data_IF_105570274753
#
_entry.id   IF_105570274753
#
_cell.length_a   1.000
_cell.length_b   1.000
_cell.length_c   1.000
_cell.angle_alpha   90.00
_cell.angle_beta   90.00
_cell.angle_gamma   90.00
#
_symmetry.space_group_name_H-M   'P 1'
#
loop_
_entity.id
_entity.type
_entity.pdbx_description
1 polymer ?
#
# COMPACT_ATOMS: atom_id res chain seq x y z
N UNK A 1 0.41 -16.54 -0.07
CA UNK A 1 0.25 -15.88 1.83
C UNK A 1 -0.94 -15.93 1.97
N UNK A 2 -1.15 -16.76 4.12
CA UNK A 2 -2.12 -16.83 4.45
C UNK A 2 -2.84 -15.66 4.64
N UNK A 3 -4.59 -15.83 4.26
CA UNK A 3 -5.22 -14.52 4.29
C UNK A 3 -5.35 -14.02 5.84
N UNK A 4 -5.18 -15.29 6.66
CA UNK A 4 -5.26 -13.96 8.17
C UNK A 4 -3.85 -13.11 8.34
N UNK A 5 -2.86 -13.71 8.08
CA UNK A 5 -1.83 -13.36 8.30
C UNK A 5 -1.67 -11.89 7.26
N UNK A 6 -2.18 -12.54 5.88
CA UNK A 6 -2.46 -10.42 5.17
C UNK A 6 -3.20 -9.79 5.91
N UNK A 7 -4.48 -10.01 6.48
CA UNK A 7 -4.90 -9.38 7.05
C UNK A 7 -4.64 -8.69 7.72
N UNK A 8 -3.55 -9.31 9.39
CA UNK A 8 -2.61 -8.89 10.20
C UNK A 8 -1.84 -8.08 9.85
N UNK A 9 -1.04 -8.04 8.30
CA UNK A 9 0.13 -7.20 7.95
C UNK A 9 -0.93 -5.80 7.36
N UNK A 10 -1.99 -5.94 6.86
CA UNK A 10 -2.30 -4.87 6.09
C UNK A 10 -2.94 -3.74 6.98
N UNK A 11 -3.68 -4.35 8.14
CA UNK A 11 -3.92 -3.85 9.38
C UNK A 11 -2.93 -3.03 9.70
N UNK A 12 -1.25 -3.43 9.58
CA UNK A 12 -0.23 -2.68 10.58
C UNK A 12 0.43 -1.84 9.32
N UNK A 13 0.49 -2.05 7.83
CA UNK A 13 1.12 -1.50 7.23
C UNK A 13 -0.10 -0.24 6.77
N UNK A 14 -1.19 -0.20 6.95
CA UNK A 14 -1.86 0.92 6.56
C UNK A 14 -2.05 2.33 7.45
N UNK A 15 -1.35 2.54 9.06
CA UNK A 15 -1.08 3.49 9.20
C UNK A 15 0.44 4.14 8.80
N UNK A 16 1.31 3.21 7.96
CA UNK A 16 2.39 3.34 7.63
C UNK A 16 2.23 4.34 6.17
N UNK A 17 1.92 3.65 5.59
CA UNK A 17 0.93 4.17 4.22
C UNK A 17 1.13 5.73 4.61
N UNK A 18 0.05 5.74 5.13
CA UNK A 18 -0.29 7.70 5.48
C UNK A 18 0.87 8.20 5.65
N UNK A 19 1.79 7.71 6.87
CA UNK A 19 3.20 8.59 7.04
C UNK A 19 4.14 8.66 5.70
N UNK A 20 4.13 7.92 4.63
CA UNK A 20 4.91 7.34 4.06
C UNK A 20 4.18 8.33 2.48
N UNK A 21 3.27 9.20 2.96
CA UNK A 21 2.54 10.14 1.96
C UNK A 21 1.51 9.52 0.72
N UNK A 22 1.43 8.42 1.12
CA UNK A 22 0.23 7.23 0.69
C UNK A 22 -1.27 8.46 0.62
N UNK A 23 -1.80 8.69 -0.29
CA UNK A 23 -3.00 9.51 -0.23
C UNK A 23 -3.83 9.10 -0.86
N UNK A 24 -4.04 7.95 -1.58
CA UNK A 24 -4.97 6.47 -1.99
C UNK A 24 -5.88 6.59 -0.72
N UNK A 25 -7.33 6.16 -1.72
CA UNK A 25 -8.21 5.70 -0.15
C UNK A 25 -8.35 4.46 0.44
N UNK A 26 -8.31 4.50 1.72
CA UNK A 26 -7.84 3.38 2.36
C UNK A 26 -9.35 2.93 2.50
N UNK A 27 -9.93 1.91 2.37
CA UNK A 27 -11.38 1.07 2.84
C UNK A 27 -10.72 -0.23 3.64
N UNK A 28 -12.02 -1.13 3.75
CA UNK A 28 -12.06 -2.06 4.30
C UNK A 28 -12.88 -3.19 3.64
N UNK A 29 -12.36 -4.03 3.25
CA UNK A 29 -13.07 -5.37 2.33
C UNK A 29 -14.34 -5.65 2.56
N UNK A 30 -15.41 -6.19 2.26
CA UNK A 30 -16.49 -6.57 2.37
C UNK A 30 -17.49 -7.19 2.47
N UNK A 31 -17.97 -8.23 2.56
CA UNK A 31 -18.86 -9.63 1.81
C UNK A 31 -19.12 -9.90 0.54
N UNK A 32 -19.75 -8.40 0.26
CA UNK A 32 -20.55 -7.91 -0.70
C UNK A 32 -19.56 -7.36 -1.85
N UNK A 33 -18.21 -7.23 -1.63
CA UNK A 33 -18.17 -5.76 -2.37
C UNK A 33 -16.55 -6.87 -2.88
N UNK A 34 -16.60 -6.67 -4.90
CA UNK A 34 -16.05 -6.01 -5.42
C UNK A 34 -14.50 -5.78 -5.70
N UNK A 35 -13.55 -6.43 -4.80
CA UNK A 35 -12.08 -6.25 -4.85
C UNK A 35 -11.69 -7.56 -6.13
N UNK A 36 -10.93 -7.11 -6.97
CA UNK A 36 -10.81 -7.73 -8.12
C UNK A 36 -9.42 -8.02 -7.80
N UNK A 37 -8.91 -8.46 -6.70
CA UNK A 37 -7.35 -8.55 -6.42
C UNK A 37 -7.39 -9.93 -6.11
N UNK A 38 -6.35 -10.97 -6.74
CA UNK A 38 -6.49 -12.12 -6.21
C UNK A 38 -5.10 -12.32 -5.45
N UNK A 39 -5.28 -13.38 -4.06
CA UNK A 39 -4.66 -13.87 -2.76
C UNK A 39 -4.20 -15.08 -3.11
N UNK A 40 -3.40 -15.44 -3.40
CA UNK A 40 -2.91 -16.89 -3.55
C UNK A 40 -2.85 -17.54 -2.09
N UNK A 41 -3.86 -18.24 -1.81
CA UNK A 41 -3.28 -18.88 -0.48
C UNK A 41 -3.04 -20.85 0.16
N UNK A 42 -2.01 -20.55 0.88
CA UNK A 42 -1.68 -22.42 0.87
C UNK A 42 -2.74 -22.91 1.74
N UNK A 43 -3.24 -22.41 2.35
CA UNK A 43 -4.26 -22.92 3.68
C UNK A 43 -5.06 -23.67 3.39
N UNK A 44 -5.66 -24.78 2.82
CA UNK A 44 -6.35 -25.44 2.39
C UNK A 44 -7.79 -25.25 3.30
N UNK A 45 -7.78 -24.99 4.83
CA UNK A 45 -9.49 -25.04 5.32
C UNK A 45 -9.61 -23.86 5.02
N UNK A 46 -9.33 -22.90 4.68
CA UNK A 46 -9.96 -21.13 4.03
C UNK A 46 -9.86 -21.18 2.74
N UNK A 47 -10.11 -22.73 2.19
CA UNK A 47 -10.09 -22.50 0.66
C UNK A 47 -11.96 -22.41 1.04
N UNK A 48 -12.18 -21.46 -0.47
CA UNK A 48 -14.28 -21.62 -0.36
C UNK A 48 -14.44 -22.91 -0.64
N UNK A 49 -15.68 -23.43 -0.07
CA UNK A 49 -16.19 -24.65 -0.24
C UNK A 49 -17.23 -24.64 -1.13
N UNK A 50 -17.53 -25.71 -1.80
CA UNK A 50 -18.51 -25.39 -2.79
C UNK A 50 -18.94 -26.67 -3.33
N UNK A 51 -19.99 -27.12 -3.53
CA UNK A 51 -20.96 -28.16 -3.27
C UNK A 51 -21.36 -29.00 -5.18
N UNK A 52 -20.55 -29.47 -5.95
CA UNK A 52 -21.32 -29.32 -7.11
C UNK A 52 -21.40 -30.94 -7.20
N UNK A 53 -22.09 -31.06 -8.53
CA UNK A 53 -22.65 -32.77 -8.97
C UNK A 53 -21.65 -33.32 -9.26
N UNK A 54 -21.04 -32.77 -10.31
CA UNK A 54 -19.65 -33.41 -11.24
C UNK A 54 -18.39 -32.54 -10.67
N UNK A 55 -17.35 -33.84 -10.65
CA UNK A 55 -15.97 -34.25 -10.36
C UNK A 55 -14.84 -33.60 -11.23
N UNK A 56 -15.34 -32.78 -12.42
CA UNK A 56 -14.59 -32.87 -13.76
C UNK A 56 -12.82 -32.09 -12.96
N UNK A 57 -12.06 -32.06 -13.16
CA UNK A 57 -10.70 -31.50 -12.45
C UNK A 57 -10.50 -30.45 -13.67
N UNK A 58 -10.84 -29.09 -12.74
CA UNK A 58 -10.68 -27.87 -13.33
C UNK A 58 -9.20 -27.48 -12.68
N UNK A 59 -8.46 -26.58 -13.25
CA UNK A 59 -6.64 -26.80 -13.00
C UNK A 59 -6.86 -25.23 -11.55
N UNK A 60 -6.19 -25.58 -10.63
CA UNK A 60 -6.16 -24.61 -9.68
C UNK A 60 -7.14 -25.33 -7.88
N UNK A 61 -8.02 -26.28 -8.96
CA UNK A 61 -9.17 -26.61 -7.59
C UNK A 61 -8.62 -27.76 -7.07
N UNK A 62 -8.92 -28.52 -5.79
CA UNK A 62 -9.05 -29.20 -5.58
C UNK A 62 -10.12 -30.19 -5.07
N UNK A 63 -10.57 -30.94 -5.38
CA UNK A 63 -12.27 -31.57 -5.81
C UNK A 63 -11.77 -32.98 -4.96
N UNK A 64 -12.85 -33.33 -3.84
CA UNK A 64 -13.06 -34.42 -3.01
C UNK A 64 -14.35 -34.98 -2.86
N UNK A 65 -14.76 -36.31 -2.91
CA UNK A 65 -15.90 -36.48 -3.10
C UNK A 65 -16.30 -37.56 -1.60
N UNK A 66 -17.02 -37.06 -0.81
CA UNK A 66 -17.37 -37.16 0.93
C UNK A 66 -17.79 -38.31 0.40
N UNK A 67 -17.27 -40.10 1.35
CA UNK A 67 -17.87 -40.93 1.36
C UNK A 67 -19.03 -41.53 1.68
N UNK A 68 -20.30 -40.54 2.15
CA UNK A 68 -21.74 -40.56 2.39
C UNK A 68 -22.33 -39.18 1.44
N UNK A 69 -21.66 -38.72 0.62
CA UNK A 69 -21.54 -37.28 -0.44
C UNK A 69 -22.46 -37.90 -1.54
N UNK A 70 -23.50 -37.51 -2.30
CA UNK A 70 -24.27 -37.42 -3.38
C UNK A 70 -23.36 -36.31 -4.14
N UNK A 71 -22.81 -35.23 -3.80
CA UNK A 71 -21.77 -34.27 -4.56
C UNK A 71 -20.34 -34.46 -3.95
N UNK A 72 -19.73 -33.67 -4.87
CA UNK A 72 -18.19 -33.36 -5.09
C UNK A 72 -17.77 -32.07 -4.18
N UNK A 73 -17.35 -31.97 -3.30
CA UNK A 73 -16.77 -30.65 -2.49
C UNK A 73 -15.44 -30.19 -3.59
N UNK A 74 -15.98 -29.24 -3.89
CA UNK A 74 -15.23 -28.29 -4.58
C UNK A 74 -14.42 -27.36 -3.99
N UNK A 75 -12.82 -27.08 -3.28
CA UNK A 75 -12.21 -26.48 -2.94
C UNK A 75 -11.16 -25.89 -3.89
N UNK A 76 -11.77 -24.12 -3.63
CA UNK A 76 -10.42 -23.90 -4.80
C UNK A 76 -9.72 -21.78 -3.78
N UNK A 77 -9.09 -21.86 -3.86
CA UNK A 77 -8.14 -20.85 -3.58
C UNK A 77 -9.01 -19.40 -3.54
N UNK A 78 -9.25 -18.72 -1.94
CA UNK A 78 -10.04 -17.88 -2.00
C UNK A 78 -9.45 -16.44 -2.65
N UNK A 79 -10.19 -16.69 -3.97
CA UNK A 79 -10.09 -15.37 -5.22
C UNK A 79 -10.00 -13.81 -3.99
N UNK A 80 -10.85 -13.76 -3.16
CA UNK A 80 -10.35 -12.82 -2.49
C UNK A 80 -9.97 -12.16 -0.91
N UNK A 81 -9.64 -10.97 -0.52
CA UNK A 81 -9.30 -10.67 0.82
C UNK A 81 -9.92 -11.16 1.78
N UNK A 82 -9.96 -11.30 2.83
CA UNK A 82 -10.98 -11.66 4.12
C UNK A 82 -11.62 -10.29 3.90
N UNK A 83 -12.99 -10.52 4.37
CA UNK A 83 -13.59 -9.16 5.31
C UNK A 83 -13.04 -8.57 6.05
N UNK A 84 -12.88 -7.36 6.00
CA UNK A 84 -12.14 -6.11 7.19
C UNK A 84 -10.78 -6.37 7.00
N UNK A 85 -10.04 -6.65 5.58
CA UNK A 85 -8.68 -6.55 5.39
C UNK A 85 -9.16 -4.91 4.85
N UNK A 86 -7.67 -4.44 5.32
CA UNK A 86 -7.70 -2.83 4.33
C UNK A 86 -6.87 -2.80 3.37
N UNK A 87 -7.50 -2.19 2.17
CA UNK A 87 -7.49 -2.41 1.25
C UNK A 87 -6.99 -0.92 0.84
N UNK A 88 -6.55 -0.37 -0.57
CA UNK A 88 -5.70 0.89 -0.77
C UNK A 88 -6.26 0.48 -2.18
N UNK A 89 -7.13 1.86 -2.95
CA UNK A 89 -8.18 1.95 -4.10
C UNK A 89 -7.49 3.37 -4.71
N UNK A 90 -7.53 3.17 -6.17
CA UNK A 90 -7.06 4.58 -6.55
C UNK A 90 -8.15 4.39 -8.45
N UNK A 91 -8.75 5.80 -8.17
CA UNK A 91 -9.06 5.76 -10.25
C UNK A 91 -7.28 5.73 -10.70
N UNK A 92 -6.82 4.95 -11.77
CA UNK A 92 -6.34 5.06 -12.72
C UNK A 92 -6.72 5.23 -14.27
N UNK A 93 -6.21 5.58 -14.82
CA UNK A 93 -6.36 6.04 -16.18
C UNK A 93 -6.92 7.20 -16.76
N UNK A 94 -6.52 7.94 -17.73
CA UNK A 94 -6.38 8.92 -18.68
C UNK A 94 -8.14 9.02 -19.58
N UNK A 95 -8.07 8.29 -20.27
CA UNK A 95 -9.20 8.51 -21.37
C UNK A 95 -10.93 7.94 -20.14
N UNK A 96 -10.35 6.16 -19.40
CA UNK A 96 -11.55 5.75 -19.39
C UNK A 96 -10.81 5.43 -17.71
N UNK A 97 -11.22 5.67 -16.61
CA UNK A 97 -10.56 5.69 -15.52
C UNK A 97 -11.02 4.93 -14.90
N UNK A 98 -10.38 3.54 -14.49
CA UNK A 98 -10.47 2.08 -13.82
C UNK A 98 -10.33 2.24 -13.01
N UNK A 99 -10.99 1.67 -12.27
CA UNK A 99 -10.55 1.58 -10.39
C UNK A 99 -9.48 0.24 -10.28
N UNK A 100 -8.19 0.64 -9.41
CA UNK A 100 -6.87 0.06 -9.14
C UNK A 100 -7.16 -0.66 -7.96
N UNK A 101 -7.23 -1.63 -6.92
CA UNK A 101 -7.30 -1.95 -5.69
C UNK A 101 -5.99 -3.00 -5.21
N UNK A 102 -5.45 -2.92 -4.47
CA UNK A 102 -4.23 -3.10 -3.58
C UNK A 102 -4.67 -3.66 -2.14
N UNK A 103 -4.32 -4.61 -1.50
CA UNK A 103 -3.92 -4.72 -0.42
C UNK A 103 -2.77 -3.80 0.23
N UNK A 104 -3.04 -3.43 1.61
CA UNK A 104 -2.41 -2.32 2.27
C UNK A 104 -1.25 -2.72 2.27
N UNK A 105 -1.14 -4.07 2.61
CA UNK A 105 0.12 -4.88 2.98
C UNK A 105 1.13 -4.67 0.99
N UNK A 106 0.43 -5.22 0.36
CA UNK A 106 0.81 -5.01 -0.69
C UNK A 106 1.43 -3.53 -1.40
N UNK A 107 0.29 -2.68 -1.29
CA UNK A 107 0.47 -0.99 -1.26
C UNK A 107 1.70 -0.39 -0.78
N UNK A 108 2.25 -1.58 0.97
CA UNK A 108 3.53 -1.17 1.27
C UNK A 108 4.73 -1.61 0.77
N UNK A 109 4.35 -2.70 0.50
CA UNK A 109 5.64 -3.45 -0.53
C UNK A 109 6.24 -2.73 -1.61
N UNK A 110 5.23 -2.51 -2.17
CA UNK A 110 5.47 -1.69 -3.58
C UNK A 110 6.20 -0.22 -3.26
N UNK A 111 5.59 0.39 -2.41
CA UNK A 111 6.22 1.46 -1.83
C UNK A 111 7.72 1.30 -1.53
N UNK A 112 7.96 0.28 -0.49
CA UNK A 112 9.13 0.04 0.25
C UNK A 112 10.10 -0.04 -0.91
N UNK A 113 10.19 -1.19 -2.20
CA UNK A 113 10.78 -2.38 -3.01
C UNK A 113 11.02 -0.73 -3.98
N UNK A 114 9.62 0.40 -4.71
CA UNK A 114 10.21 1.59 -5.36
C UNK A 114 11.47 2.22 -4.54
N UNK A 115 10.93 2.59 -3.33
CA UNK A 115 11.92 3.10 -2.96
C UNK A 115 13.55 3.23 -2.99
N UNK A 116 13.53 1.28 -2.56
CA UNK A 116 15.28 0.81 -3.00
C UNK A 116 15.52 0.49 -4.13
N UNK A 117 14.49 0.45 -4.79
CA UNK A 117 15.12 0.48 -6.42
C UNK A 117 15.96 1.28 -7.41
N UNK A 118 16.84 1.35 -7.73
CA UNK A 118 17.50 1.99 -8.96
C UNK A 118 17.42 1.48 -10.20
N UNK A 119 17.64 2.51 -10.90
CA UNK A 119 17.17 2.61 -12.40
C UNK A 119 18.64 2.66 -13.12
N UNK A 120 19.26 1.37 -14.03
CA UNK A 120 20.66 1.68 -14.69
C UNK A 120 20.09 0.98 -16.20
N UNK A 121 20.88 1.14 -16.85
CA UNK A 121 20.88 1.23 -18.44
C UNK A 121 20.74 -0.42 -18.39
N UNK A 122 20.96 -1.47 -17.73
CA UNK A 122 20.27 -3.09 -18.12
C UNK A 122 19.09 -3.18 -17.33
N UNK A 123 18.58 -2.50 -16.30
CA UNK A 123 17.01 -2.43 -15.89
C UNK A 123 17.20 -1.66 -14.45
N UNK A 124 15.63 -2.42 -13.80
CA UNK A 124 15.89 -2.19 -12.36
C UNK A 124 16.82 -2.80 -11.10
N UNK A 125 17.62 -2.35 -10.43
CA UNK A 125 18.81 -2.39 -9.93
C UNK A 125 18.17 -2.71 -8.22
N UNK A 126 17.42 -3.64 -7.84
CA UNK A 126 17.26 -4.35 -6.02
C UNK A 126 18.33 -3.62 -5.20
N UNK A 127 18.52 -2.50 -4.31
CA UNK A 127 19.88 -1.67 -3.36
C UNK A 127 19.64 -2.60 -2.26
N UNK A 128 18.43 -3.27 -1.91
CA UNK A 128 18.38 -4.01 -0.51
C UNK A 128 17.48 -5.66 -0.71
N UNK A 129 17.31 -6.18 -0.53
CA UNK A 129 16.73 -7.97 -0.22
C UNK A 129 15.70 -7.61 0.69
N UNK A 130 15.15 -8.25 0.92
CA UNK A 130 13.75 -8.84 1.35
C UNK A 130 12.99 -9.96 1.65
N UNK A 131 13.51 -10.53 2.63
CA UNK A 131 13.37 -11.89 2.60
C UNK A 131 11.63 -12.21 3.52
N UNK A 132 11.78 -10.88 4.63
CA UNK A 132 10.80 -11.10 5.59
C UNK A 132 9.57 -10.21 5.49
N UNK A 133 8.86 -10.40 5.96
CA UNK A 133 7.79 -9.37 6.18
C UNK A 133 8.08 -8.23 6.93
N UNK A 134 8.99 -8.85 8.17
CA UNK A 134 9.47 -7.53 9.53
C UNK A 134 10.39 -6.68 8.47
N UNK A 135 11.21 -7.40 7.54
CA UNK A 135 12.21 -6.32 6.80
C UNK A 135 11.71 -5.22 5.75
N UNK A 136 10.76 -5.54 5.41
CA UNK A 136 9.68 -4.22 4.88
C UNK A 136 9.38 -3.16 6.00
N UNK A 137 8.47 -3.60 7.21
CA UNK A 137 8.53 -2.86 7.90
C UNK A 137 9.61 -2.15 8.42
N UNK A 138 10.34 -2.78 8.63
CA UNK A 138 11.79 -1.79 9.49
C UNK A 138 11.98 -1.03 8.18
N UNK A 139 12.10 -1.34 7.21
CA UNK A 139 12.67 -0.20 6.19
C UNK A 139 11.85 1.12 5.68
N UNK A 140 10.28 0.42 6.23
CA UNK A 140 9.41 1.70 6.02
C UNK A 140 9.04 2.49 6.60
N UNK A 141 10.03 2.06 8.40
CA UNK A 141 10.49 3.07 9.50
C UNK A 141 11.08 3.89 9.15
N UNK A 142 12.24 3.46 8.25
CA UNK A 142 13.68 3.83 8.54
C UNK A 142 13.46 5.00 6.61
N UNK A 143 12.61 5.01 6.29
CA UNK A 143 11.93 5.71 4.91
C UNK A 143 11.26 6.94 5.70
N UNK A 144 10.45 6.67 6.72
CA UNK A 144 9.48 7.79 7.26
C UNK A 144 10.63 8.50 8.07
N UNK A 145 11.50 8.13 9.17
CA UNK A 145 12.97 8.87 9.99
C UNK A 145 13.69 9.50 9.20
N UNK A 146 13.71 8.71 7.69
CA UNK A 146 14.97 9.66 6.94
C UNK A 146 14.36 11.39 6.73
N UNK A 147 12.57 11.16 5.92
CA UNK A 147 11.77 12.09 5.97
C UNK A 147 11.51 13.28 7.06
N UNK A 148 11.85 12.77 8.12
CA UNK A 148 11.02 13.33 9.09
C UNK A 148 12.38 13.99 9.09
N UNK A 149 13.29 13.67 9.14
CA UNK A 149 15.04 14.35 9.64
C UNK A 149 15.60 15.51 8.23
N UNK A 150 14.84 15.00 7.01
CA UNK A 150 14.83 16.26 6.03
C UNK A 150 13.93 17.08 6.32
N UNK A 151 13.03 17.03 6.53
CA UNK A 151 11.90 17.96 7.21
C UNK A 151 12.24 18.78 8.16
N UNK A 152 12.88 18.76 9.15
CA UNK A 152 14.06 19.38 10.23
C UNK A 152 14.72 19.93 9.62
N UNK A 153 15.73 19.66 9.17
CA UNK A 153 17.39 20.11 8.61
C UNK A 153 16.41 21.47 7.84
N UNK A 154 15.57 21.30 7.18
CA UNK A 154 15.03 21.97 6.04
C UNK A 154 14.51 23.44 6.62
N UNK A 155 13.76 23.08 7.86
CA UNK A 155 12.95 23.99 8.97
C UNK A 155 14.35 24.84 9.61
N UNK A 156 14.86 24.05 9.75
CA UNK A 156 16.23 25.21 10.38
C UNK A 156 16.95 25.67 9.51
N UNK A 157 17.05 25.24 8.37
CA UNK A 157 17.68 26.02 7.36
C UNK A 157 16.85 27.27 6.85
N UNK A 158 15.23 27.43 6.64
CA UNK A 158 14.97 28.69 6.54
C UNK A 158 14.68 29.48 7.72
N UNK A 159 14.83 28.38 8.84
CA UNK A 159 14.82 29.67 10.18
C UNK A 159 15.71 30.69 10.22
N UNK A 160 17.21 30.22 9.90
CA UNK A 160 18.76 30.37 10.33
C UNK A 160 18.55 31.49 8.79
N UNK A 161 17.84 31.48 7.72
CA UNK A 161 17.73 32.31 6.40
C UNK A 161 16.85 33.18 6.83
N UNK A 162 15.63 32.55 7.89
CA UNK A 162 14.80 34.17 7.59
C UNK A 162 15.41 35.23 8.81
N UNK A 163 16.42 34.50 9.94
CA UNK A 163 17.45 35.43 10.70
C UNK A 163 18.30 36.15 10.36
N UNK A 164 18.85 35.55 8.90
CA UNK A 164 20.53 36.19 8.49
C UNK A 164 19.91 36.74 7.69
N UNK A 165 18.54 37.38 7.41
CA UNK A 165 17.70 38.52 6.31
C UNK A 165 17.22 39.63 7.21
N UNK A 166 17.76 40.41 8.08
CA UNK A 166 16.63 41.52 8.79
C UNK A 166 16.49 42.89 7.89
N UNK A 167 17.07 42.61 6.16
CA UNK A 167 17.35 43.61 5.80
C UNK A 167 15.85 44.20 4.96
N UNK A 168 14.80 44.68 5.41
CA UNK A 168 13.99 45.11 4.78
C UNK A 168 12.63 46.18 5.53
N UNK A 169 12.81 46.28 6.31
CA UNK A 169 11.14 46.75 6.96
C UNK A 169 11.95 48.18 7.37
N UNK A 170 12.56 48.62 6.94
CA UNK A 170 12.83 50.26 8.27
C UNK A 170 13.41 51.25 7.44
N UNK A 171 13.64 51.62 5.72
CA UNK A 171 14.08 52.46 5.23
C UNK A 171 13.17 52.94 4.04
N UNK A 172 11.85 53.74 3.87
CA UNK A 172 11.21 54.65 2.96
C UNK A 172 10.29 55.55 3.35
N UNK A 173 10.63 56.35 4.15
CA UNK A 173 10.94 57.51 4.03
C UNK A 173 9.69 58.46 4.17
N UNK A 174 9.22 59.18 5.06
CA UNK A 174 8.25 60.34 5.12
C UNK A 174 9.06 61.60 4.86
N UNK A 175 8.71 62.25 3.54
CA UNK A 175 8.85 63.11 2.81
C UNK A 175 7.77 63.10 1.49
N UNK A 176 6.98 64.10 1.55
CA UNK A 176 6.97 65.42 1.66
C UNK A 176 5.37 66.11 2.05
N UNK A 177 5.36 66.96 2.84
CA UNK A 177 4.16 67.72 2.92
C UNK A 177 5.32 69.09 2.99
N UNK A 178 4.70 69.59 1.79
CA UNK A 178 4.95 71.26 1.72
C UNK A 178 4.91 71.84 0.07
N UNK A 179 3.83 72.45 -0.25
CA UNK A 179 3.79 73.73 -1.36
C UNK A 179 2.86 72.61 -2.51
N UNK A 180 1.88 73.24 -3.37
CA UNK A 180 1.69 73.99 -3.60
C UNK A 180 -0.02 74.14 -3.77
#
# INVERSE_FOLDING_TARGET
MNLRILKKLSKRAAPLLQLLGDEREQFRADDSCKSFTNVGGHDFKHWDRMSVPHGRRDHGSFKYQPKHGRNWIVMSEPWQPWKGTVMVGESVGYYEPEWEEHTAWEALQRAVIEHYTDWNEDGPIALRTFDTPSDYFRAAHEIIAAAARAQQQQAAADRARAVASPVGAGASVAREQALI
#
